data_IF_907994778319
#
_entry.id   IF_907994778319
#
_cell.length_a   1.000
_cell.length_b   1.000
_cell.length_c   1.000
_cell.angle_alpha   90.00
_cell.angle_beta   90.00
_cell.angle_gamma   90.00
#
_symmetry.space_group_name_H-M   'P 1'
#
loop_
_entity.id
_entity.type
_entity.pdbx_description
1 polymer ?
#
# COMPACT_ATOMS: atom_id res chain seq x y z
N UNK A 1 -11.42 37.07 43.78
CA UNK A 1 -9.88 36.82 42.64
C UNK A 1 -10.14 36.02 42.28
N UNK A 2 -10.42 35.98 40.91
CA UNK A 2 -10.61 34.75 40.73
C UNK A 2 -9.48 34.13 39.73
N UNK A 3 -8.63 32.64 40.10
CA UNK A 3 -7.65 32.48 39.18
C UNK A 3 -8.25 31.66 37.85
N UNK A 4 -7.63 32.59 36.98
CA UNK A 4 -7.32 32.27 35.52
C UNK A 4 -7.33 30.76 35.33
N UNK A 5 -7.62 29.64 35.09
CA UNK A 5 -6.99 28.52 34.89
C UNK A 5 -6.59 28.53 33.25
N UNK A 6 -5.44 28.53 33.36
CA UNK A 6 -4.40 28.55 32.01
C UNK A 6 -4.61 27.26 31.54
N UNK A 7 -5.51 26.93 30.59
CA UNK A 7 -5.58 25.60 29.36
C UNK A 7 -3.91 25.72 29.32
N UNK A 8 -3.85 24.37 29.16
CA UNK A 8 -2.29 24.04 28.86
C UNK A 8 -2.36 24.51 26.69
N UNK A 9 -1.73 25.15 26.46
CA UNK A 9 -1.73 25.43 24.63
C UNK A 9 -0.65 23.90 24.12
N UNK A 10 -2.05 23.44 23.77
CA UNK A 10 -1.52 21.64 23.18
C UNK A 10 -0.07 22.16 22.28
N UNK A 11 0.82 21.56 22.03
CA UNK A 11 1.91 22.04 21.18
C UNK A 11 1.79 21.86 19.71
N UNK A 12 1.63 22.88 19.19
CA UNK A 12 0.92 23.17 17.55
C UNK A 12 2.30 23.00 16.81
N UNK A 13 3.09 21.69 16.88
CA UNK A 13 4.31 21.56 16.29
C UNK A 13 4.24 19.58 16.42
N UNK A 14 3.02 18.66 16.06
CA UNK A 14 3.03 17.48 15.99
C UNK A 14 3.72 17.43 14.28
N UNK A 15 4.80 17.07 14.39
CA UNK A 15 5.55 16.24 13.25
C UNK A 15 4.88 15.19 12.78
N UNK A 16 3.87 15.34 12.12
CA UNK A 16 2.88 13.77 11.84
C UNK A 16 3.68 12.47 11.30
N UNK A 17 3.67 11.35 11.93
CA UNK A 17 4.57 10.18 11.69
C UNK A 17 3.89 9.75 10.80
N UNK A 18 2.36 9.97 10.32
CA UNK A 18 1.29 9.62 9.37
C UNK A 18 2.06 9.91 7.96
N UNK A 19 2.36 11.26 7.93
CA UNK A 19 3.41 12.22 6.71
C UNK A 19 4.84 11.79 6.45
N UNK A 20 5.37 11.13 7.48
CA UNK A 20 6.51 10.19 7.12
C UNK A 20 6.37 9.52 6.52
N UNK A 21 5.32 8.80 7.13
CA UNK A 21 5.24 7.11 6.91
C UNK A 21 5.02 6.98 5.07
N UNK A 22 3.73 8.03 4.94
CA UNK A 22 3.31 8.42 3.61
C UNK A 22 4.42 8.84 2.77
N UNK A 23 4.87 9.72 2.61
CA UNK A 23 5.98 10.07 1.96
C UNK A 23 7.34 8.98 1.58
N UNK A 24 7.76 8.18 2.69
CA UNK A 24 8.58 6.91 2.77
C UNK A 24 7.74 5.91 1.93
N UNK A 25 6.47 5.53 1.81
CA UNK A 25 5.78 4.78 1.17
C UNK A 25 5.99 5.07 -0.29
N UNK A 26 5.66 5.86 -0.13
CA UNK A 26 5.44 6.65 -1.86
C UNK A 26 6.28 6.52 -2.88
N UNK A 27 7.64 6.91 -1.97
CA UNK A 27 8.96 7.04 -2.60
C UNK A 27 9.56 5.65 -2.76
N UNK A 28 9.09 4.87 -1.98
CA UNK A 28 9.70 3.11 -2.36
C UNK A 28 8.76 2.74 -3.09
N UNK A 29 7.37 3.15 -3.82
CA UNK A 29 7.10 2.49 -4.43
C UNK A 29 7.04 3.36 -5.77
N UNK A 30 7.58 4.38 -5.81
CA UNK A 30 8.00 4.94 -7.52
C UNK A 30 9.25 4.86 -7.50
N UNK A 31 10.19 4.58 -6.57
CA UNK A 31 11.48 4.31 -6.69
C UNK A 31 11.79 2.63 -7.15
N UNK A 32 10.56 1.74 -6.94
CA UNK A 32 10.84 0.33 -7.30
C UNK A 32 10.32 0.27 -8.90
N UNK A 33 9.16 1.21 -8.92
CA UNK A 33 8.85 1.61 -10.51
C UNK A 33 10.00 1.97 -11.44
N UNK A 34 11.07 2.83 -10.85
CA UNK A 34 11.92 3.51 -11.63
C UNK A 34 13.31 2.42 -11.75
N UNK A 35 13.38 2.13 -10.65
CA UNK A 35 14.09 0.54 -11.02
C UNK A 35 14.01 -0.35 -11.78
N UNK A 36 12.54 -0.86 -11.86
CA UNK A 36 12.29 -1.88 -13.47
C UNK A 36 12.35 -0.83 -14.36
N UNK A 37 11.90 0.02 -14.59
CA UNK A 37 11.81 0.84 -15.77
C UNK A 37 13.65 1.24 -16.34
N UNK A 38 14.45 1.70 -15.30
CA UNK A 38 15.77 1.58 -15.75
C UNK A 38 16.58 0.60 -15.36
N UNK A 39 16.25 -0.74 -14.96
CA UNK A 39 16.48 -2.06 -15.06
C UNK A 39 15.96 -2.59 -16.18
N UNK A 40 15.43 -2.04 -16.75
CA UNK A 40 14.74 -3.11 -18.05
C UNK A 40 15.38 -3.87 -18.92
N UNK A 41 16.51 -3.17 -19.42
CA UNK A 41 17.33 -3.91 -20.39
C UNK A 41 17.89 -5.22 -20.05
N UNK A 42 18.10 -4.61 -18.65
CA UNK A 42 18.88 -6.04 -17.93
C UNK A 42 18.07 -7.27 -17.44
N UNK A 43 16.61 -7.02 -17.74
CA UNK A 43 15.77 -8.24 -17.23
C UNK A 43 16.19 -9.35 -18.49
N UNK A 44 15.52 -10.43 -17.70
CA UNK A 44 15.64 -11.70 -18.52
C UNK A 44 15.06 -11.43 -19.69
N UNK A 45 14.90 -12.18 -20.62
CA UNK A 45 13.69 -12.45 -21.92
C UNK A 45 12.52 -13.28 -21.42
N UNK A 46 12.75 -14.12 -20.56
CA UNK A 46 10.57 -14.47 -20.11
C UNK A 46 10.69 -13.60 -18.50
N UNK A 47 9.29 -13.21 -18.13
CA UNK A 47 9.61 -12.33 -17.14
C UNK A 47 8.07 -13.44 -17.00
N UNK A 48 8.18 -13.73 -15.39
CA UNK A 48 6.60 -14.52 -15.11
C UNK A 48 5.94 -13.88 -15.02
N UNK A 49 4.53 -14.41 -15.62
CA UNK A 49 3.26 -13.81 -15.62
C UNK A 49 2.67 -14.38 -14.25
N UNK A 50 2.58 -15.48 -13.86
CA UNK A 50 2.32 -16.13 -12.96
C UNK A 50 3.48 -17.04 -12.20
N UNK A 51 3.35 -17.39 -10.75
CA UNK A 51 4.20 -18.64 -10.65
C UNK A 51 4.46 -19.42 -11.34
N UNK A 52 3.30 -19.85 -11.80
CA UNK A 52 3.80 -20.95 -13.09
C UNK A 52 3.74 -20.84 -14.68
N UNK A 53 3.52 -19.79 -14.86
CA UNK A 53 3.62 -19.21 -16.08
C UNK A 53 4.57 -18.12 -16.56
N UNK A 54 5.95 -18.37 -17.53
CA UNK A 54 6.51 -17.29 -18.10
C UNK A 54 5.88 -16.78 -19.52
N UNK A 55 6.00 -15.76 -19.49
CA UNK A 55 6.02 -15.10 -21.13
C UNK A 55 7.00 -14.23 -21.34
N UNK A 56 7.35 -13.93 -22.39
CA UNK A 56 8.43 -13.14 -23.05
C UNK A 56 8.15 -11.48 -22.70
N UNK A 57 9.38 -11.49 -22.48
CA UNK A 57 9.42 -9.66 -22.14
C UNK A 57 8.91 -8.86 -22.93
N UNK A 58 8.08 -7.99 -22.12
CA UNK A 58 7.29 -6.90 -22.59
C UNK A 58 7.77 -5.94 -21.70
N UNK A 59 7.23 -4.26 -21.73
CA UNK A 59 7.34 -3.30 -21.09
C UNK A 59 6.02 -3.40 -20.35
N UNK A 60 4.93 -3.94 -20.82
CA UNK A 60 3.69 -3.69 -19.89
C UNK A 60 3.83 -4.82 -18.68
N UNK A 61 4.40 -6.17 -19.37
CA UNK A 61 4.64 -6.80 -18.03
C UNK A 61 5.47 -6.74 -16.77
N UNK A 62 7.03 -5.89 -16.88
CA UNK A 62 8.08 -5.53 -16.45
C UNK A 62 7.06 -4.18 -15.61
N UNK A 63 6.58 -3.21 -16.00
CA UNK A 63 6.29 -2.47 -15.24
C UNK A 63 4.58 -2.77 -13.92
N UNK A 64 3.98 -3.55 -14.73
CA UNK A 64 2.75 -3.82 -13.91
C UNK A 64 2.76 -4.41 -12.13
N UNK A 65 3.87 -5.51 -12.15
CA UNK A 65 3.50 -5.65 -10.75
C UNK A 65 3.91 -3.87 -10.01
N UNK A 66 4.86 -3.79 -10.14
CA UNK A 66 5.54 -2.14 -9.90
C UNK A 66 4.13 -0.99 -9.51
N UNK A 67 3.79 -0.97 -10.50
CA UNK A 67 2.13 -0.25 -10.67
C UNK A 67 0.66 -0.84 -10.04
N UNK A 68 0.68 -2.24 -9.79
CA UNK A 68 -0.14 -3.00 -8.96
C UNK A 68 0.01 -2.27 -7.22
N UNK A 69 1.62 -2.19 -7.08
CA UNK A 69 1.94 -1.38 -6.01
C UNK A 69 1.10 -0.50 -5.45
N UNK A 70 1.32 0.85 -6.58
CA UNK A 70 1.54 1.82 -6.82
C UNK A 70 0.02 2.16 -6.57
N UNK A 71 -0.90 1.60 -7.11
CA UNK A 71 -2.63 1.35 -6.91
C UNK A 71 -2.74 0.85 -5.29
N UNK A 72 -2.54 0.14 -5.38
CA UNK A 72 -2.71 -0.22 -3.78
C UNK A 72 -2.19 0.75 -2.71
N UNK A 73 -1.39 1.35 -2.43
CA UNK A 73 -0.55 2.77 -2.22
C UNK A 73 -2.05 3.74 -2.30
N UNK A 74 -2.53 3.94 -3.36
CA UNK A 74 -3.89 4.75 -3.54
C UNK A 74 -4.73 4.55 -2.95
N UNK A 75 -5.29 3.56 -3.26
CA UNK A 75 -6.58 2.57 -2.50
C UNK A 75 -6.31 2.66 -1.01
N UNK A 76 -5.06 2.36 -0.41
CA UNK A 76 -5.07 2.44 1.16
C UNK A 76 -5.17 3.94 1.73
N UNK A 77 -4.58 5.14 0.62
CA UNK A 77 -4.38 6.42 1.21
C UNK A 77 -6.12 7.12 0.79
N UNK A 78 -6.59 6.45 -0.16
CA UNK A 78 -8.06 6.91 -0.21
C UNK A 78 -8.96 6.37 0.91
N UNK A 79 -8.76 5.33 1.34
CA UNK A 79 -9.60 4.47 2.55
C UNK A 79 -9.04 5.23 3.37
N UNK A 80 -7.74 5.37 3.90
CA UNK A 80 -7.17 6.16 5.32
C UNK A 80 -7.87 7.42 5.52
N UNK A 81 -7.93 8.41 4.30
CA UNK A 81 -8.42 9.54 3.98
C UNK A 81 -10.13 9.52 4.82
N UNK A 82 -10.80 8.18 4.42
CA UNK A 82 -12.00 8.04 4.86
C UNK A 82 -12.06 7.58 6.54
N UNK A 83 -11.60 7.07 6.68
CA UNK A 83 -11.29 6.49 8.30
C UNK A 83 -10.86 7.72 8.93
N UNK A 84 -9.60 8.59 8.52
CA UNK A 84 -8.76 9.77 9.60
C UNK A 84 -10.00 11.24 9.71
N UNK A 85 -11.80 10.71 9.00
CA UNK A 85 -12.86 11.79 8.51
C UNK A 85 -13.58 11.37 10.52
N UNK A 86 -13.61 9.62 10.60
CA UNK A 86 -14.14 8.59 11.29
C UNK A 86 -13.95 8.88 12.82
N UNK A 87 -14.46 9.56 13.63
CA UNK A 87 -13.78 10.10 15.16
C UNK A 87 -13.94 8.84 15.76
N UNK A 88 -12.95 7.91 15.43
CA UNK A 88 -12.38 6.40 16.25
C UNK A 88 -11.61 6.52 17.40
N UNK A 89 -11.44 5.11 17.81
CA UNK A 89 -10.31 5.23 18.62
C UNK A 89 -9.11 5.31 18.34
N UNK A 90 -7.93 5.60 19.37
CA UNK A 90 -6.52 5.73 19.27
C UNK A 90 -5.61 4.96 18.32
N UNK A 91 -6.06 3.69 18.50
CA UNK A 91 -5.79 2.27 18.15
C UNK A 91 -5.84 2.07 16.26
N UNK A 92 -7.42 2.95 16.15
CA UNK A 92 -7.85 2.86 14.74
C UNK A 92 -7.09 4.16 13.28
N UNK A 93 -6.37 4.88 13.90
CA UNK A 93 -4.76 5.53 13.78
C UNK A 93 -4.19 4.96 13.25
N UNK A 94 -4.10 3.89 13.53
CA UNK A 94 -2.76 3.12 13.58
C UNK A 94 -2.81 2.43 12.01
N UNK A 95 -3.91 2.05 11.83
CA UNK A 95 -4.53 0.84 10.65
C UNK A 95 -3.76 1.75 8.96
N UNK A 96 -3.76 2.88 8.52
CA UNK A 96 -3.32 3.51 7.77
C UNK A 96 -1.89 3.18 7.51
N UNK A 97 -1.35 4.02 8.42
CA UNK A 97 0.38 3.90 8.38
C UNK A 97 0.99 2.64 8.63
N UNK A 98 0.31 1.91 9.25
CA UNK A 98 0.66 0.43 8.92
C UNK A 98 0.77 0.08 7.38
N UNK A 99 -0.79 -0.41 6.94
CA UNK A 99 -0.94 -0.68 5.26
C UNK A 99 -0.40 0.01 4.34
N UNK A 100 0.20 1.33 4.56
CA UNK A 100 1.04 1.99 3.59
C UNK A 100 2.71 1.28 3.61
N UNK A 101 3.06 0.82 4.68
CA UNK A 101 4.64 0.61 5.01
C UNK A 101 4.48 -0.66 4.53
N UNK A 102 3.71 -1.71 4.58
CA UNK A 102 3.72 -2.89 4.57
C UNK A 102 3.66 -3.05 2.71
N UNK A 103 2.32 -1.94 1.83
CA UNK A 103 2.54 -2.29 0.64
C UNK A 103 4.01 -1.57 0.41
N UNK A 104 4.57 -0.63 0.55
CA UNK A 104 5.85 0.16 0.42
C UNK A 104 6.63 -0.87 0.59
N UNK A 105 7.08 -1.67 1.85
CA UNK A 105 8.13 -2.81 1.72
C UNK A 105 7.72 -3.38 0.98
N UNK A 106 6.66 -3.86 0.71
CA UNK A 106 6.23 -5.46 -0.40
C UNK A 106 6.34 -4.87 -2.40
N UNK A 107 6.49 -3.59 -2.33
CA UNK A 107 7.18 -3.06 -3.28
C UNK A 107 8.45 -3.24 -3.38
N UNK A 108 9.37 -2.41 -2.44
CA UNK A 108 10.84 -2.77 -2.99
C UNK A 108 11.04 -4.60 -3.40
N UNK A 109 11.00 -5.04 -2.40
CA UNK A 109 10.77 -6.44 -2.22
C UNK A 109 10.25 -6.97 -3.83
N UNK A 110 9.65 -7.22 -4.40
CA UNK A 110 9.18 -7.32 -5.54
C UNK A 110 10.04 -7.26 -6.93
N UNK A 111 9.91 -5.85 -6.40
CA UNK A 111 10.93 -4.77 -7.23
C UNK A 111 12.40 -5.21 -7.62
N UNK A 112 12.92 -5.69 -6.69
CA UNK A 112 14.13 -6.45 -6.71
C UNK A 112 14.55 -7.79 -6.66
N UNK A 113 13.21 -8.64 -6.16
CA UNK A 113 12.96 -9.95 -6.98
C UNK A 113 13.20 -10.02 -8.33
N UNK A 114 12.26 -8.98 -9.10
CA UNK A 114 11.94 -8.93 -10.52
C UNK A 114 13.68 -8.37 -11.23
N UNK A 115 14.31 -7.76 -10.62
CA UNK A 115 15.56 -7.10 -10.94
C UNK A 115 16.31 -7.94 -10.69
N UNK A 116 16.38 -9.34 -10.16
CA UNK A 116 17.14 -10.48 -9.30
C UNK A 116 17.39 -12.08 -10.43
N UNK A 117 16.38 -11.89 -11.01
CA UNK A 117 15.50 -13.01 -12.23
C UNK A 117 16.86 -13.51 -13.06
N UNK A 118 17.30 -14.52 -13.37
CA UNK A 118 16.42 -15.80 -12.57
C UNK A 118 17.29 -16.30 -11.36
N UNK A 119 18.04 -16.08 -11.01
CA UNK A 119 18.78 -16.03 -9.66
C UNK A 119 17.86 -15.73 -8.26
N UNK A 120 16.73 -15.38 -8.30
CA UNK A 120 16.14 -15.00 -7.15
C UNK A 120 15.59 -16.60 -6.26
N UNK A 121 16.15 -16.20 -5.17
CA UNK A 121 15.62 -17.45 -4.12
C UNK A 121 14.53 -17.61 -3.67
N UNK A 122 13.98 -18.65 -3.81
CA UNK A 122 12.43 -19.26 -3.33
C UNK A 122 11.80 -18.61 -1.67
N UNK A 123 13.06 -18.22 -1.24
CA UNK A 123 12.78 -17.53 0.42
C UNK A 123 12.02 -16.30 0.22
N UNK A 124 12.68 -15.39 -0.78
CA UNK A 124 11.89 -14.02 -1.11
C UNK A 124 10.05 -13.81 -0.75
N UNK A 125 9.60 -14.99 -1.99
CA UNK A 125 8.30 -14.56 -2.08
C UNK A 125 7.80 -15.02 -0.37
N UNK A 126 8.36 -15.98 0.34
CA UNK A 126 8.05 -16.29 1.67
C UNK A 126 8.03 -15.84 2.40
N UNK A 127 9.02 -14.89 2.65
CA UNK A 127 9.24 -13.30 3.41
C UNK A 127 8.41 -12.24 2.75
N UNK A 128 8.11 -12.11 1.66
CA UNK A 128 6.93 -11.39 1.43
C UNK A 128 5.49 -11.53 1.95
N UNK A 129 4.89 -13.09 2.18
CA UNK A 129 3.88 -13.52 2.45
C UNK A 129 4.18 -13.53 3.72
N UNK A 130 4.75 -13.24 4.67
CA UNK A 130 5.10 -12.88 6.14
C UNK A 130 5.03 -11.43 6.46
N UNK A 131 5.51 -10.78 5.14
CA UNK A 131 5.60 -8.99 5.35
C UNK A 131 4.30 -8.35 5.51
N UNK A 132 3.39 -9.45 4.60
CA UNK A 132 1.99 -9.26 4.10
C UNK A 132 1.06 -9.36 4.99
N UNK A 133 1.15 -10.91 5.38
CA UNK A 133 0.27 -10.81 6.52
C UNK A 133 0.28 -10.51 8.16
N UNK A 134 1.54 -10.22 8.28
CA UNK A 134 1.82 -9.43 9.69
C UNK A 134 1.71 -7.87 9.88
N UNK A 135 1.17 -7.45 8.55
CA UNK A 135 0.43 -6.18 8.28
C UNK A 135 -0.78 -6.06 8.40
N UNK A 136 -1.40 -7.31 7.43
CA UNK A 136 -2.57 -7.44 7.51
C UNK A 136 -3.23 -7.44 9.45
N UNK A 137 -2.41 -8.52 9.84
CA UNK A 137 -2.89 -9.09 11.34
C UNK A 137 -2.84 -7.85 12.01
N UNK A 138 -1.74 -6.89 12.21
CA UNK A 138 -1.65 -5.55 12.80
C UNK A 138 -2.27 -4.93 12.55
N UNK A 139 -3.06 -4.50 11.38
CA UNK A 139 -4.02 -3.75 10.76
C UNK A 139 -5.57 -4.45 11.38
N UNK A 140 -5.57 -5.43 11.41
CA UNK A 140 -7.06 -5.90 12.05
C UNK A 140 -6.96 -5.61 13.28
N UNK A 141 -6.10 -6.11 14.42
CA UNK A 141 -5.98 -5.78 15.55
C UNK A 141 -6.27 -4.45 15.92
N UNK A 142 -5.57 -3.52 15.14
CA UNK A 142 -5.92 -2.07 15.30
C UNK A 142 -7.51 -1.56 15.02
N UNK A 143 -7.77 -1.66 13.99
CA UNK A 143 -9.44 -1.84 13.35
C UNK A 143 -10.46 -2.92 13.99
N UNK A 144 -9.90 -3.14 15.15
CA UNK A 144 -10.80 -4.75 15.96
C UNK A 144 -12.10 -3.75 15.89
N UNK A 145 -12.14 -2.88 17.03
CA UNK A 145 -13.37 -1.66 17.50
C UNK A 145 -14.04 -1.50 15.91
N UNK A 146 -13.46 -0.90 14.90
CA UNK A 146 -14.11 -0.61 13.77
C UNK A 146 -14.97 -1.92 12.76
N UNK A 147 -14.54 -3.16 12.39
CA UNK A 147 -15.40 -4.13 12.72
C UNK A 147 -16.68 -5.09 13.57
N UNK A 148 -15.80 -4.96 14.75
CA UNK A 148 -17.08 -5.30 15.96
C UNK A 148 -18.58 -4.31 16.10
N UNK A 149 -17.90 -3.30 16.24
CA UNK A 149 -19.07 -2.50 16.22
C UNK A 149 -20.34 -1.84 15.00
N UNK A 150 -19.75 -2.55 13.95
CA UNK A 150 -20.04 -2.06 12.80
C UNK A 150 -19.88 -0.43 12.29
N UNK A 151 -18.85 0.08 13.22
CA UNK A 151 -18.51 1.55 12.66
C UNK A 151 -17.96 2.08 11.69
N UNK A 152 -17.33 1.11 11.06
CA UNK A 152 -17.03 1.27 9.30
C UNK A 152 -18.04 1.49 8.99
N UNK A 153 -19.99 1.73 9.15
CA UNK A 153 -20.84 2.36 7.95
C UNK A 153 -21.15 3.48 8.68
N UNK A 154 -20.15 4.11 9.44
CA UNK A 154 -20.10 5.42 9.53
C UNK A 154 -19.05 6.43 8.58
N UNK A 155 -18.22 5.84 7.81
CA UNK A 155 -17.57 5.79 7.75
C UNK A 155 -17.80 7.01 6.04
N UNK A 156 -17.78 8.13 6.31
CA UNK A 156 -18.48 9.18 4.93
C UNK A 156 -17.05 9.03 3.87
N UNK A 157 -17.43 8.97 2.93
CA UNK A 157 -16.78 9.27 1.57
C UNK A 157 -17.47 10.26 1.09
N UNK A 158 -16.80 10.70 0.45
CA UNK A 158 -17.15 11.85 -0.34
C UNK A 158 -17.62 11.31 -1.95
N UNK A 159 -18.23 12.17 -2.49
CA UNK A 159 -18.06 11.72 -4.20
C UNK A 159 -16.76 11.63 -4.89
N UNK A 160 -16.34 12.82 -4.84
CA UNK A 160 -14.68 12.71 -5.54
C UNK A 160 -13.85 11.28 -5.06
N UNK A 161 -13.71 11.25 -3.81
CA UNK A 161 -12.91 9.86 -3.55
C UNK A 161 -13.76 8.62 -4.12
N UNK A 162 -15.32 8.52 -3.90
CA UNK A 162 -15.64 6.84 -4.69
C UNK A 162 -15.42 7.14 -6.16
N UNK A 163 -15.63 8.40 -6.73
CA UNK A 163 -15.05 8.10 -8.15
C UNK A 163 -13.56 7.52 -8.00
N UNK A 164 -13.07 8.11 -7.69
CA UNK A 164 -11.00 8.12 -7.18
C UNK A 164 -10.57 6.59 -7.23
N UNK A 165 -11.57 6.33 -6.04
CA UNK A 165 -11.55 4.64 -5.84
C UNK A 165 -12.46 3.49 -6.99
N UNK A 166 -13.21 3.68 -7.48
CA UNK A 166 -13.75 2.83 -8.62
C UNK A 166 -12.63 3.26 -9.79
N UNK A 167 -11.89 4.12 -10.01
CA UNK A 167 -11.35 4.24 -11.05
C UNK A 167 -9.53 3.09 -10.68
N UNK A 168 -9.67 3.47 -9.69
CA UNK A 168 -7.97 2.55 -9.07
C UNK A 168 -8.22 1.37 -9.18
N UNK A 169 -10.00 0.43 -8.49
CA UNK A 169 -10.07 -0.33 -8.44
C UNK A 169 -10.20 -1.17 -10.09
N UNK A 170 -10.75 -0.26 -11.21
CA UNK A 170 -11.11 -1.03 -12.48
C UNK A 170 -9.67 -0.62 -12.62
N UNK A 171 -8.44 0.05 -12.58
CA UNK A 171 -7.47 0.07 -13.23
C UNK A 171 -6.06 -1.27 -12.80
N UNK A 172 -6.84 -1.51 -11.04
CA UNK A 172 -6.38 -2.91 -10.31
C UNK A 172 -6.76 -4.30 -10.73
N UNK A 173 -8.06 -4.44 -11.55
CA UNK A 173 -8.39 -5.06 -12.40
C UNK A 173 -7.71 -5.61 -13.29
N UNK A 174 -8.11 -4.35 -14.31
CA UNK A 174 -6.93 -4.54 -15.36
C UNK A 174 -5.78 -4.65 -15.54
N UNK A 175 -5.14 -4.34 -14.58
CA UNK A 175 -3.41 -5.09 -14.45
C UNK A 175 -3.92 -6.21 -14.10
N UNK A 176 -4.82 -6.71 -13.53
CA UNK A 176 -4.73 -7.89 -12.88
C UNK A 176 -5.09 -9.18 -13.99
N UNK A 177 -5.68 -9.30 -15.12
CA UNK A 177 -6.64 -9.26 -16.23
C UNK A 177 -5.13 -10.77 -16.74
N UNK A 178 -3.74 -10.34 -16.75
CA UNK A 178 -3.45 -11.32 -17.81
C UNK A 178 -3.03 -12.26 -16.67
N UNK A 179 -3.18 -12.12 -15.30
CA UNK A 179 -2.85 -13.31 -14.55
C UNK A 179 -4.13 -14.18 -14.51
N UNK A 180 -5.57 -14.00 -14.41
CA UNK A 180 -7.05 -14.52 -14.79
C UNK A 180 -7.07 -15.20 -16.17
N UNK A 181 -6.64 -14.87 -17.44
CA UNK A 181 -6.96 -15.26 -18.06
C UNK A 181 -5.18 -15.84 -19.12
N UNK A 182 -4.70 -16.24 -18.62
CA UNK A 182 -2.79 -16.68 -18.93
C UNK A 182 -2.36 -18.05 -18.49
#
# INVERSE_FOLDING_TARGET
METIMETPLKPHYAFQPLTIIRIVSWLLAIGALSAVIFGYESLPDELPVSRWHSSNKTWLLAVRVPLINILSLGLIEMLGRSLSRYDGDSNEYWITPVLLLTAGSKAVIESVEILTLPDSSKIVPLLLAVIVLTGILISLWCGKSLLRNKNWKKMTTTAGEKVVLTVLVAAFIVLNLPLLFG
#
